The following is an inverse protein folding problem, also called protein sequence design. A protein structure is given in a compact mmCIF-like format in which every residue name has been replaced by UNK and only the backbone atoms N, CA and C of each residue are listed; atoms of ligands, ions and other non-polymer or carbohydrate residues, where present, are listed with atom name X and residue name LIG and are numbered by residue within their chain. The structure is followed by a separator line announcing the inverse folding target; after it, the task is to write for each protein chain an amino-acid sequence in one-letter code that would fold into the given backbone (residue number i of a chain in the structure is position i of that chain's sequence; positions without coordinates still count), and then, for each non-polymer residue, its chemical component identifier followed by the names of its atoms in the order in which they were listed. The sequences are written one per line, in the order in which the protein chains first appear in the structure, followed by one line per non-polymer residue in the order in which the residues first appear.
data_IF_400601922593
#
_entry.id   IF_400601922593
#
_cell.length_a   1.000
_cell.length_b   1.000
_cell.length_c   1.000
_cell.angle_alpha   90.00
_cell.angle_beta   90.00
_cell.angle_gamma   90.00
#
_symmetry.space_group_name_H-M   'P 1'
#
loop_
_entity.id
_entity.type
_entity.pdbx_description
1 polymer ?
#
# COMPACT_ATOMS: atom_id res chain seq x y z
N UNK A 1 -20.34 -18.05 23.17
CA UNK A 1 -20.60 -16.77 21.73
C UNK A 1 -21.75 -16.30 22.30
N UNK A 2 -21.48 -14.64 21.73
CA UNK A 2 -22.02 -13.75 21.95
C UNK A 2 -23.76 -13.85 21.58
N UNK A 3 -24.44 -13.99 21.95
CA UNK A 3 -26.34 -13.23 21.88
C UNK A 3 -26.33 -12.95 20.30
N UNK A 4 -25.48 -11.93 20.14
CA UNK A 4 -25.48 -10.78 18.85
C UNK A 4 -25.18 -11.84 17.63
N UNK A 5 -24.02 -12.84 17.58
CA UNK A 5 -23.87 -13.73 16.58
C UNK A 5 -24.27 -14.48 16.71
N UNK A 6 -25.01 -15.11 17.16
CA UNK A 6 -26.08 -16.41 17.30
C UNK A 6 -27.27 -15.99 17.03
N UNK A 7 -27.93 -14.49 16.82
CA UNK A 7 -28.69 -13.89 16.13
C UNK A 7 -28.26 -13.08 14.58
N UNK A 8 -26.98 -13.26 14.78
CA UNK A 8 -26.31 -12.60 13.28
C UNK A 8 -26.91 -14.24 12.10
N UNK A 9 -26.34 -15.51 12.86
CA UNK A 9 -26.56 -16.72 12.25
C UNK A 9 -27.62 -17.30 11.85
N UNK A 10 -28.78 -16.87 12.91
CA UNK A 10 -29.91 -16.70 12.07
C UNK A 10 -30.95 -16.21 10.97
N UNK A 11 -30.24 -14.70 10.64
CA UNK A 11 -30.37 -14.16 9.83
C UNK A 11 -29.59 -13.87 8.60
N UNK A 12 -28.83 -14.69 8.27
CA UNK A 12 -28.05 -15.06 7.07
C UNK A 12 -28.96 -15.08 5.99
N UNK A 13 -28.87 -15.10 4.17
CA UNK A 13 -29.51 -15.28 3.66
C UNK A 13 -29.25 -16.33 3.00
N UNK A 14 -29.48 -16.78 1.80
CA UNK A 14 -29.21 -18.08 1.23
C UNK A 14 -27.92 -18.14 0.86
N UNK A 15 -26.54 -17.58 0.55
CA UNK A 15 -25.41 -17.07 0.11
C UNK A 15 -24.24 -17.21 1.52
N UNK A 16 -25.19 -17.35 2.72
CA UNK A 16 -24.33 -17.19 3.76
C UNK A 16 -23.57 -16.00 4.42
N UNK A 17 -24.92 -14.86 3.83
CA UNK A 17 -24.25 -13.77 3.94
C UNK A 17 -25.62 -12.74 4.73
N UNK A 18 -24.79 -11.69 5.89
CA UNK A 18 -26.09 -10.87 6.59
C UNK A 18 -26.23 -9.92 5.69
N UNK A 19 -27.62 -9.10 5.66
CA UNK A 19 -28.59 -8.10 4.68
C UNK A 19 -27.58 -6.90 5.61
N UNK A 20 -27.55 -5.71 5.23
CA UNK A 20 -27.09 -4.54 5.87
C UNK A 20 -28.36 -4.18 6.59
N UNK A 21 -29.46 -4.14 5.76
CA UNK A 21 -30.77 -3.41 6.35
C UNK A 21 -30.96 -4.41 7.75
N UNK A 22 -30.99 -5.62 7.54
CA UNK A 22 -30.60 -6.20 8.47
C UNK A 22 -29.67 -6.40 10.09
N UNK A 23 -28.32 -6.13 9.49
CA UNK A 23 -27.65 -5.59 10.59
C UNK A 23 -28.26 -4.07 11.06
N UNK A 24 -28.93 -3.45 10.41
CA UNK A 24 -29.05 -1.94 11.16
C UNK A 24 -30.29 -2.37 12.24
N UNK A 25 -31.37 -3.50 11.55
CA UNK A 25 -32.12 -3.74 12.89
C UNK A 25 -31.47 -4.50 14.17
N UNK A 26 -30.49 -5.12 14.19
CA UNK A 26 -29.44 -6.07 14.81
C UNK A 26 -29.26 -5.01 15.88
N UNK A 27 -28.64 -3.82 15.30
CA UNK A 27 -28.01 -2.89 16.00
C UNK A 27 -28.48 -1.72 17.10
N UNK A 28 -29.92 -1.49 16.53
CA UNK A 28 -31.12 -0.97 17.32
C UNK A 28 -31.72 -1.96 17.92
N UNK A 29 -32.05 -3.24 17.93
CA UNK A 29 -32.52 -4.75 18.90
C UNK A 29 -31.86 -4.51 19.79
N UNK A 30 -30.05 -4.67 19.76
CA UNK A 30 -29.35 -4.82 20.96
C UNK A 30 -28.93 -3.39 21.45
N UNK A 31 -29.69 -2.52 21.15
CA UNK A 31 -29.07 -0.87 21.55
C UNK A 31 -27.54 -0.79 21.51
N UNK A 32 -27.19 -0.91 20.25
CA UNK A 32 -25.72 -1.19 20.22
C UNK A 32 -25.28 -0.40 18.89
N UNK A 33 -24.20 0.48 18.80
CA UNK A 33 -23.68 1.42 17.69
C UNK A 33 -23.49 0.23 16.56
N UNK A 34 -23.78 0.89 15.41
CA UNK A 34 -23.74 0.31 14.02
C UNK A 34 -22.52 -0.28 14.18
N UNK A 35 -21.49 0.73 14.32
CA UNK A 35 -19.62 0.19 14.02
C UNK A 35 -19.61 -0.82 14.95
N UNK A 36 -20.17 -1.39 16.03
CA UNK A 36 -20.04 -2.19 17.25
C UNK A 36 -20.06 -3.98 16.22
N UNK A 37 -21.76 -3.56 16.27
CA UNK A 37 -22.03 -4.57 15.02
C UNK A 37 -21.25 -5.21 13.62
N UNK A 38 -20.64 -4.08 13.07
CA UNK A 38 -19.83 -4.38 12.11
C UNK A 38 -18.49 -5.01 12.54
N UNK A 39 -18.46 -4.38 13.79
CA UNK A 39 -16.57 -5.06 14.27
C UNK A 39 -17.14 -6.73 14.96
N UNK A 40 -17.98 -6.84 15.00
CA UNK A 40 -18.59 -7.77 15.69
C UNK A 40 -18.93 -8.85 14.44
N UNK A 41 -19.54 -8.90 13.55
CA UNK A 41 -19.39 -9.43 12.01
C UNK A 41 -18.49 -10.39 11.35
N UNK A 42 -17.40 -8.77 11.47
CA UNK A 42 -16.04 -9.58 10.79
C UNK A 42 -14.61 -10.26 11.82
N UNK A 43 -15.02 -9.95 12.61
CA UNK A 43 -14.40 -10.78 13.95
C UNK A 43 -15.05 -12.83 13.55
N UNK A 44 -16.24 -12.65 13.72
CA UNK A 44 -16.94 -13.52 13.60
C UNK A 44 -17.00 -14.60 11.96
N UNK A 45 -16.43 -13.88 10.97
CA UNK A 45 -16.65 -14.39 9.82
C UNK A 45 -17.34 -13.94 8.86
N UNK A 46 -18.70 -13.01 9.44
CA UNK A 46 -20.40 -13.32 8.66
C UNK A 46 -19.75 -11.82 7.62
N UNK A 47 -19.81 -12.34 6.19
CA UNK A 47 -19.65 -10.93 5.85
C UNK A 47 -21.17 -10.30 5.27
N UNK A 48 -21.29 -9.33 5.57
CA UNK A 48 -22.44 -8.23 5.68
C UNK A 48 -22.20 -8.11 3.77
N UNK A 49 -23.38 -8.36 2.94
CA UNK A 49 -23.79 -8.23 1.64
C UNK A 49 -25.05 -7.27 1.24
N UNK A 50 -25.23 -6.68 0.08
CA UNK A 50 -26.54 -6.27 -0.57
C UNK A 50 -26.75 -4.41 0.81
N UNK A 51 -25.07 -3.85 0.55
CA UNK A 51 -26.41 -1.97 0.93
C UNK A 51 -27.00 -1.50 0.03
N UNK A 52 -28.25 -1.15 0.79
CA UNK A 52 -29.29 -0.47 0.40
C UNK A 52 -28.39 0.87 -0.19
N UNK A 53 -27.02 0.75 -0.04
CA UNK A 53 -26.15 2.45 -0.71
C UNK A 53 -25.79 1.50 -2.30
N UNK A 54 -26.08 0.44 -2.33
CA UNK A 54 -25.81 -1.04 -3.58
C UNK A 54 -24.92 -0.41 -5.13
N UNK A 55 -24.18 -1.65 -5.34
CA UNK A 55 -23.88 -1.33 -6.25
C UNK A 55 -24.09 -1.86 -7.44
N UNK A 56 -25.57 -2.92 -7.52
CA UNK A 56 -25.80 -3.98 -8.71
C UNK A 56 -26.86 -3.21 -8.67
N UNK A 57 -27.91 -2.89 -10.13
CA UNK A 57 -28.98 -2.80 -10.41
C UNK A 57 -29.18 -0.92 -11.18
N UNK A 58 -29.91 -1.33 -12.19
CA UNK A 58 -30.82 0.28 -12.99
C UNK A 58 -31.75 0.41 -12.10
N UNK A 59 -31.75 1.68 -12.38
CA UNK A 59 -33.25 2.62 -11.75
C UNK A 59 -32.92 3.98 -12.53
N UNK A 60 -34.04 4.53 -13.30
CA UNK A 60 -33.70 5.49 -14.12
C UNK A 60 -34.78 6.55 -13.31
N UNK A 61 -34.67 7.83 -13.34
CA UNK A 61 -35.65 8.89 -13.27
C UNK A 61 -34.75 9.71 -13.25
N UNK A 62 -34.80 10.80 -13.58
CA UNK A 62 -33.91 12.31 -14.13
C UNK A 62 -34.20 13.05 -13.36
N UNK A 63 -35.84 13.32 -13.38
CA UNK A 63 -35.81 14.85 -12.21
C UNK A 63 -35.79 15.24 -11.29
N UNK A 64 -35.24 13.99 -10.41
CA UNK A 64 -34.50 13.87 -9.07
C UNK A 64 -33.70 14.00 -8.60
N UNK A 65 -32.65 13.70 -9.72
CA UNK A 65 -31.45 13.46 -9.56
C UNK A 65 -30.40 14.68 -9.97
N UNK A 66 -30.86 15.42 -10.45
CA UNK A 66 -30.62 17.34 -10.65
C UNK A 66 -30.84 17.82 -9.13
N UNK A 67 -32.09 17.84 -8.32
CA UNK A 67 -32.31 18.12 -7.51
C UNK A 67 -31.35 17.89 -6.11
N UNK A 68 -31.44 16.40 -6.51
CA UNK A 68 -30.53 15.82 -5.12
C UNK A 68 -28.79 16.27 -5.25
N UNK A 69 -28.05 16.48 -6.77
CA UNK A 69 -27.26 16.66 -7.11
C UNK A 69 -26.88 18.24 -6.50
N UNK A 70 -27.71 19.10 -6.57
CA UNK A 70 -27.57 20.16 -6.10
C UNK A 70 -27.64 20.76 -4.80
N UNK A 71 -28.24 19.55 -4.04
CA UNK A 71 -27.80 19.47 -2.41
C UNK A 71 -26.69 19.03 -1.75
N UNK A 72 -26.01 18.09 -2.74
CA UNK A 72 -24.75 17.57 -2.77
C UNK A 72 -23.60 18.22 -2.92
N UNK A 73 -23.77 19.02 -3.89
CA UNK A 73 -22.98 20.30 -4.26
C UNK A 73 -21.75 20.39 -3.54
N UNK A 74 -22.55 21.20 -2.21
CA UNK A 74 -21.88 21.96 -1.11
C UNK A 74 -21.12 21.26 -0.19
N UNK A 75 -21.39 20.15 -0.45
CA UNK A 75 -20.04 19.33 0.32
C UNK A 75 -19.10 17.96 -0.85
N UNK A 76 -19.42 18.19 -2.00
CA UNK A 76 -18.10 17.70 -2.66
C UNK A 76 -16.56 18.48 -2.55
N UNK A 77 -15.56 17.65 -2.56
CA UNK A 77 -14.09 18.09 -2.73
C UNK A 77 -14.11 18.51 -4.03
N UNK A 78 -12.61 19.27 -4.86
CA UNK A 78 -12.32 19.25 -6.05
C UNK A 78 -12.48 18.22 -6.38
N UNK A 79 -12.88 17.05 -6.19
CA UNK A 79 -12.33 15.50 -7.10
C UNK A 79 -13.61 15.25 -6.84
N UNK A 80 -14.74 15.60 -6.79
CA UNK A 80 -15.69 14.75 -6.53
C UNK A 80 -16.42 14.05 -5.66
N UNK A 81 -16.22 14.04 -4.54
CA UNK A 81 -15.93 12.87 -3.74
C UNK A 81 -16.66 13.72 -2.25
N UNK A 82 -17.67 13.19 -1.84
CA UNK A 82 -17.90 13.26 -0.36
C UNK A 82 -17.97 12.69 0.87
N UNK A 83 -18.30 12.94 2.00
CA UNK A 83 -17.98 12.19 3.48
C UNK A 83 -19.32 11.45 3.44
N UNK A 84 -19.51 10.30 3.70
CA UNK A 84 -20.41 9.23 3.90
C UNK A 84 -21.43 10.14 4.88
N UNK A 85 -20.90 10.48 6.42
CA UNK A 85 -21.63 11.94 7.29
C UNK A 85 -22.69 12.88 6.51
N UNK A 86 -22.33 13.71 5.07
CA UNK A 86 -22.66 14.56 4.48
C UNK A 86 -24.10 14.00 3.48
N UNK A 87 -23.41 12.98 2.65
CA UNK A 87 -24.57 12.21 2.01
C UNK A 87 -25.55 11.67 2.95
N UNK A 88 -25.71 11.20 4.11
CA UNK A 88 -26.41 11.11 4.98
C UNK A 88 -27.15 12.11 5.43
N UNK A 89 -26.77 13.40 5.74
CA UNK A 89 -27.02 14.37 6.56
C UNK A 89 -27.97 14.77 4.75
N UNK A 90 -28.02 15.00 3.50
CA UNK A 90 -28.28 15.54 2.68
C UNK A 90 -29.68 14.27 2.59
N UNK A 91 -29.41 12.89 2.36
CA UNK A 91 -31.06 12.04 2.36
C UNK A 91 -31.72 12.34 3.00
N UNK A 92 -31.74 12.46 4.67
CA UNK A 92 -32.03 13.56 5.71
C UNK A 92 -32.98 14.08 5.57
N UNK A 93 -32.50 15.31 5.03
CA UNK A 93 -33.45 16.19 3.95
C UNK A 93 -34.53 15.87 2.80
N UNK A 94 -34.98 14.92 3.01
CA UNK A 94 -36.15 14.10 2.61
C UNK A 94 -35.91 14.13 1.20
N UNK A 95 -34.85 14.14 0.96
CA UNK A 95 -34.11 13.19 -0.71
C UNK A 95 -34.00 11.78 -0.77
N UNK A 96 -34.12 11.31 0.78
CA UNK A 96 -33.94 9.83 0.40
C UNK A 96 -32.74 8.84 0.70
N UNK A 97 -32.41 7.78 0.97
CA UNK A 97 -30.52 7.14 0.60
C UNK A 97 -30.91 6.66 -0.65
N UNK A 98 -32.06 6.30 -1.23
CA UNK A 98 -32.52 5.94 -2.32
C UNK A 98 -31.68 6.51 -3.67
N UNK A 99 -32.24 7.99 -3.61
CA UNK A 99 -32.48 8.73 -4.42
C UNK A 99 -31.04 9.78 -4.65
N UNK A 100 -29.95 9.40 -2.84
CA UNK A 100 -28.72 10.17 -2.91
C UNK A 100 -28.07 8.83 -3.76
N UNK A 101 -27.83 7.74 -3.48
CA UNK A 101 -27.58 6.58 -4.28
C UNK A 101 -27.40 6.99 -5.52
N UNK A 102 -28.44 6.74 -5.84
CA UNK A 102 -28.77 7.28 -7.59
C UNK A 102 -28.11 7.85 -7.92
N UNK A 103 -28.01 9.53 -7.14
CA UNK A 103 -27.44 10.14 -7.69
C UNK A 103 -25.83 10.25 -8.00
N UNK A 104 -25.41 9.80 -6.32
CA UNK A 104 -23.92 9.72 -6.56
C UNK A 104 -23.16 8.44 -7.78
N UNK A 105 -24.10 7.49 -7.85
CA UNK A 105 -23.64 6.88 -9.15
C UNK A 105 -23.95 7.38 -10.49
N UNK A 106 -24.96 8.09 -10.71
CA UNK A 106 -25.11 8.76 -11.87
C UNK A 106 -23.93 10.13 -12.21
N UNK A 107 -23.37 10.74 -11.88
CA UNK A 107 -22.47 12.14 -11.47
C UNK A 107 -21.43 11.42 -11.15
N UNK A 108 -20.61 10.21 -11.26
CA UNK A 108 -19.49 9.40 -10.45
C UNK A 108 -18.81 9.89 -9.18
N UNK A 109 -19.63 10.39 -8.66
CA UNK A 109 -19.19 10.79 -6.94
C UNK A 109 -18.86 9.72 -6.31
N UNK A 110 -17.37 9.97 -5.52
CA UNK A 110 -17.04 9.04 -4.58
C UNK A 110 -17.21 8.84 -3.23
N UNK A 111 -17.80 8.54 -2.62
CA UNK A 111 -17.96 8.56 -0.89
C UNK A 111 -16.58 8.21 -0.40
N UNK A 112 -16.45 8.83 0.77
CA UNK A 112 -15.64 8.52 1.47
C UNK A 112 -15.97 8.54 3.27
N UNK A 113 -15.25 7.73 3.83
CA UNK A 113 -15.12 7.38 5.14
C UNK A 113 -16.77 6.59 5.59
N UNK A 114 -16.99 5.56 5.26
CA UNK A 114 -18.55 4.90 5.39
C UNK A 114 -18.40 4.42 7.24
N UNK A 115 -19.44 5.45 7.75
CA UNK A 115 -19.57 4.69 8.93
C UNK A 115 -20.06 3.71 9.67
N UNK A 116 -20.22 2.59 8.18
CA UNK A 116 -20.50 1.26 8.41
C UNK A 116 -19.08 0.11 8.44
N UNK A 117 -18.44 1.20 7.81
CA UNK A 117 -17.28 -0.08 7.03
C UNK A 117 -16.94 -0.81 5.86
N UNK A 118 -18.23 -0.31 4.71
CA UNK A 118 -18.77 -0.98 3.65
C UNK A 118 -17.52 -0.49 2.43
N UNK A 119 -17.19 0.89 2.85
CA UNK A 119 -15.97 1.54 1.93
C UNK A 119 -14.69 1.39 2.86
N UNK A 120 -13.75 1.04 2.92
CA UNK A 120 -12.37 1.00 3.48
C UNK A 120 -12.19 2.21 2.50
N UNK A 121 -11.37 3.21 3.47
CA UNK A 121 -10.94 4.51 2.81
C UNK A 121 -10.23 4.43 1.52
N UNK A 122 -10.16 4.73 0.05
CA UNK A 122 -9.41 5.09 -0.26
C UNK A 122 -8.59 5.77 0.16
N UNK A 123 -7.64 5.22 0.85
CA UNK A 123 -6.60 6.08 1.73
C UNK A 123 -5.92 6.66 0.67
N UNK A 124 -6.17 8.01 0.10
CA UNK A 124 -5.56 8.50 -1.07
C UNK A 124 -3.89 8.38 -0.78
N UNK A 125 -3.08 7.60 -1.92
CA UNK A 125 -1.79 6.97 -2.17
C UNK A 125 -1.13 7.68 -0.64
N UNK A 126 -0.89 6.18 -0.05
CA UNK A 126 -0.70 6.67 1.91
C UNK A 126 1.12 7.00 1.29
N UNK A 127 2.06 7.95 1.72
CA UNK A 127 2.84 8.32 1.79
C UNK A 127 3.83 7.15 2.12
N UNK A 128 5.11 6.89 1.40
CA UNK A 128 5.81 6.15 1.51
C UNK A 128 7.10 6.41 1.59
N UNK A 129 7.81 6.96 2.74
CA UNK A 129 9.40 7.15 3.44
C UNK A 129 10.37 6.25 2.16
N UNK A 130 11.06 6.26 1.11
CA UNK A 130 12.18 6.03 0.24
C UNK A 130 13.23 6.87 0.72
N UNK A 131 14.40 5.90 1.00
CA UNK A 131 15.70 5.98 1.81
C UNK A 131 16.56 5.85 0.57
N UNK A 132 17.35 6.42 0.11
CA UNK A 132 18.69 6.25 -0.68
C UNK A 132 20.27 5.92 0.66
N UNK A 133 20.72 5.28 0.96
CA UNK A 133 22.07 5.13 1.71
C UNK A 133 23.20 4.63 0.51
N UNK A 134 23.60 5.62 0.66
CA UNK A 134 25.42 5.34 0.47
C UNK A 134 26.51 5.54 1.58
N UNK A 135 27.97 5.12 0.70
CA UNK A 135 28.84 4.69 1.79
C UNK A 135 30.05 5.60 1.23
N UNK A 136 30.98 6.56 1.73
CA UNK A 136 31.59 7.38 1.12
C UNK A 136 33.21 7.52 1.62
N UNK A 137 34.44 7.51 1.73
CA UNK A 137 35.55 7.66 2.33
C UNK A 137 35.59 9.42 2.81
N UNK A 138 36.53 9.76 2.95
CA UNK A 138 36.76 11.06 3.64
C UNK A 138 37.26 12.02 2.69
N UNK A 139 37.51 11.34 0.98
CA UNK A 139 37.63 12.28 0.40
C UNK A 139 36.77 12.11 -0.45
N UNK A 140 35.36 11.72 -0.09
CA UNK A 140 34.31 11.61 -0.91
C UNK A 140 34.03 10.89 -2.09
N UNK A 141 34.74 9.49 -1.84
CA UNK A 141 34.96 8.53 -3.01
C UNK A 141 33.65 7.71 -2.76
N UNK A 142 32.96 7.19 -3.32
CA UNK A 142 31.29 6.30 -3.34
C UNK A 142 31.90 4.72 -2.99
N UNK A 143 32.25 4.43 -2.17
CA UNK A 143 32.20 3.29 -1.54
C UNK A 143 31.13 1.97 -1.89
N UNK A 144 30.15 2.43 -1.33
CA UNK A 144 28.54 1.68 -1.11
C UNK A 144 27.25 2.56 -2.02
N UNK A 145 26.43 1.77 -2.42
CA UNK A 145 25.74 2.69 -3.20
C UNK A 145 25.04 1.59 -4.51
N UNK A 146 23.76 2.42 -4.65
CA UNK A 146 23.19 1.42 -5.52
C UNK A 146 23.91 1.33 -7.09
N UNK A 147 25.13 1.73 -7.64
CA UNK A 147 25.36 1.17 -8.49
C UNK A 147 26.69 0.53 -8.39
N UNK A 148 27.44 0.42 -7.55
CA UNK A 148 28.43 -0.25 -7.23
C UNK A 148 27.86 -1.42 -6.62
N UNK A 149 26.97 -1.49 -5.86
CA UNK A 149 26.68 -2.84 -5.00
C UNK A 149 26.28 -3.72 -6.18
N UNK A 150 25.38 -2.92 -7.27
CA UNK A 150 24.77 -3.65 -8.41
C UNK A 150 25.35 -4.42 -9.41
N UNK A 151 26.96 -3.28 -9.29
CA UNK A 151 27.94 -4.18 -10.24
C UNK A 151 28.43 -5.32 -9.34
N UNK A 152 29.02 -5.37 -8.17
CA UNK A 152 29.43 -6.58 -7.58
C UNK A 152 28.31 -7.86 -7.49
N UNK A 153 27.07 -7.51 -7.42
CA UNK A 153 26.00 -8.15 -7.66
C UNK A 153 25.31 -9.16 -9.12
N UNK A 154 25.52 -8.97 -10.10
CA UNK A 154 25.85 -8.99 -11.40
C UNK A 154 26.80 -9.48 -11.45
N UNK A 155 28.41 -9.27 -10.95
CA UNK A 155 29.66 -10.26 -11.40
C UNK A 155 29.19 -12.10 -10.36
N UNK A 156 28.61 -11.64 -9.65
CA UNK A 156 28.18 -12.76 -8.63
C UNK A 156 27.23 -13.74 -9.45
N UNK A 157 26.35 -13.13 -10.13
CA UNK A 157 25.48 -13.86 -10.88
C UNK A 157 25.87 -14.21 -12.25
N UNK A 158 26.72 -13.58 -12.94
CA UNK A 158 27.62 -13.70 -14.37
C UNK A 158 28.31 -14.50 -13.98
N UNK A 159 28.98 -14.30 -12.87
CA UNK A 159 30.65 -14.84 -13.16
C UNK A 159 31.52 -13.79 -14.04
N UNK A 160 31.28 -12.37 -14.89
CA UNK A 160 31.51 -11.41 -15.70
C UNK A 160 31.70 -10.24 -15.81
N UNK A 161 33.03 -9.78 -15.76
CA UNK A 161 32.42 -8.40 -15.73
C UNK A 161 32.04 -7.86 -16.27
N UNK A 162 32.46 -8.03 -18.05
CA UNK A 162 31.98 -7.95 -19.16
C UNK A 162 30.26 -7.67 -19.05
N UNK A 163 29.85 -9.15 -18.60
CA UNK A 163 28.41 -9.37 -18.70
C UNK A 163 27.78 -8.31 -18.10
N UNK A 164 27.84 -8.05 -17.18
CA UNK A 164 27.98 -7.79 -15.57
C UNK A 164 27.56 -5.82 -15.86
N UNK A 165 28.44 -5.45 -16.82
CA UNK A 165 28.82 -4.11 -17.22
C UNK A 165 27.59 -3.68 -18.61
N UNK A 166 27.41 -4.82 -18.96
CA UNK A 166 26.15 -5.07 -20.60
C UNK A 166 25.09 -4.87 -19.81
N UNK A 167 24.76 -5.02 -18.80
CA UNK A 167 23.42 -5.44 -18.01
C UNK A 167 23.23 -4.34 -17.28
N UNK A 168 24.13 -3.87 -17.04
CA UNK A 168 24.18 -2.30 -15.97
C UNK A 168 23.84 -0.87 -17.17
N UNK A 169 24.15 -1.58 -18.78
CA UNK A 169 23.89 -0.41 -19.63
C UNK A 169 25.22 0.36 -19.73
N UNK A 170 26.52 -0.16 -18.76
CA UNK A 170 27.53 1.38 -18.73
C UNK A 170 29.12 0.29 -19.39
N UNK A 171 29.71 1.14 -19.95
CA UNK A 171 30.75 0.65 -20.86
C UNK A 171 31.70 0.12 -19.75
N UNK A 172 32.72 -1.19 -19.62
CA UNK A 172 33.91 -2.13 -19.36
C UNK A 172 34.51 -1.21 -18.82
N UNK A 173 34.84 0.37 -19.19
CA UNK A 173 35.90 0.35 -18.54
C UNK A 173 35.35 1.34 -17.36
N UNK A 174 34.27 1.82 -17.37
CA UNK A 174 33.39 2.21 -16.72
C UNK A 174 32.88 1.55 -15.73
N UNK A 175 32.74 0.33 -15.56
CA UNK A 175 32.70 -0.61 -14.73
C UNK A 175 34.32 -1.51 -14.20
N UNK A 176 35.09 -1.66 -14.89
CA UNK A 176 36.43 -1.19 -14.33
C UNK A 176 36.52 -0.58 -12.89
N UNK A 177 36.44 0.81 -13.45
CA UNK A 177 36.69 2.35 -12.68
C UNK A 177 36.43 1.89 -11.28
N UNK A 178 34.69 1.36 -11.44
CA UNK A 178 33.96 1.04 -9.99
C UNK A 178 34.66 0.17 -9.25
N UNK A 179 34.46 -1.20 -9.90
CA UNK A 179 35.93 -2.06 -9.17
C UNK A 179 36.66 -1.27 -8.45
N UNK A 180 37.48 -0.74 -9.49
CA UNK A 180 39.14 -0.08 -8.86
C UNK A 180 38.55 0.39 -7.36
N UNK A 181 37.50 1.73 -7.43
CA UNK A 181 37.57 2.53 -6.60
C UNK A 181 36.84 1.77 -5.29
N UNK A 182 36.14 0.48 -5.25
CA UNK A 182 36.00 0.04 -4.74
C UNK A 182 36.91 -1.11 -3.44
N UNK A 183 37.67 -1.40 -4.73
CA UNK A 183 38.81 -1.85 -3.80
C UNK A 183 40.09 -1.44 -3.10
N UNK A 184 39.93 0.03 -3.88
CA UNK A 184 40.86 0.64 -3.21
C UNK A 184 40.65 1.22 -1.78
N UNK A 185 39.45 1.73 -1.83
CA UNK A 185 38.55 2.60 -0.65
C UNK A 185 38.48 1.08 0.21
N UNK A 186 38.08 0.16 -0.20
CA UNK A 186 38.02 -1.06 1.49
C UNK A 186 38.76 -1.37 1.65
N UNK A 187 40.59 -1.08 0.67
CA UNK A 187 41.79 -1.53 1.29
C UNK A 187 41.60 -3.68 0.49
N UNK A 188 40.68 -3.90 0.15
CA UNK A 188 40.22 -5.01 -0.17
C UNK A 188 40.16 -5.66 -1.44
N UNK A 189 40.97 -7.02 -1.56
CA UNK A 189 40.63 -7.72 -3.03
C UNK A 189 39.00 -8.17 -2.99
N UNK A 190 37.92 -7.48 -3.93
CA UNK A 190 36.71 -7.59 -4.11
C UNK A 190 36.87 -9.36 -5.14
N UNK A 191 37.21 -9.16 -6.46
CA UNK A 191 37.17 -9.84 -7.12
C UNK A 191 38.49 -10.82 -7.19
N UNK A 192 37.83 -12.11 -8.04
CA UNK A 192 39.54 -13.12 -8.35
C UNK A 192 38.89 -13.24 -9.61
N UNK A 193 40.27 -13.24 -10.85
CA UNK A 193 39.87 -13.43 -11.89
C UNK A 193 41.03 -14.45 -12.34
N UNK A 194 40.43 -15.19 -12.63
CA UNK A 194 41.52 -16.06 -13.71
C UNK A 194 41.28 -16.18 -15.12
N UNK A 195 42.34 -16.06 -15.74
CA UNK A 195 42.29 -15.87 -17.70
C UNK A 195 42.32 -17.12 -18.06
N UNK A 196 41.35 -17.36 -18.85
CA UNK A 196 41.40 -18.97 -20.29
C UNK A 196 40.47 -19.22 -20.47
N UNK A 197 40.03 -20.01 -21.27
CA UNK A 197 38.82 -20.41 -22.10
C UNK A 197 38.12 -21.86 -21.18
N UNK A 198 38.59 -22.31 -19.77
CA UNK A 198 38.49 -23.13 -19.30
C UNK A 198 36.91 -22.76 -18.58
N UNK A 199 36.13 -24.12 -17.94
CA UNK A 199 34.93 -24.05 -17.54
C UNK A 199 35.12 -23.37 -15.84
N UNK A 200 36.32 -23.33 -15.45
CA UNK A 200 36.56 -22.55 -14.33
C UNK A 200 37.87 -20.77 -14.80
N UNK A 201 37.19 -20.35 -15.83
CA UNK A 201 37.78 -19.12 -15.73
C UNK A 201 36.17 -17.55 -15.79
N UNK A 202 37.20 -16.85 -15.81
CA UNK A 202 35.78 -16.02 -15.09
C UNK A 202 36.50 -14.82 -13.42
N UNK A 203 35.69 -14.27 -13.35
CA UNK A 203 35.40 -13.15 -12.37
C UNK A 203 34.68 -13.72 -11.37
N UNK A 204 35.17 -13.87 -10.23
CA UNK A 204 34.36 -14.19 -9.03
C UNK A 204 34.78 -13.25 -7.46
N UNK A 205 33.61 -13.00 -6.74
CA UNK A 205 33.84 -12.53 -5.38
C UNK A 205 34.48 -13.31 -4.94
N UNK A 206 35.68 -12.38 -3.97
CA UNK A 206 35.70 -12.76 -2.68
C UNK A 206 34.73 -13.42 -2.02
N UNK A 207 35.07 -14.01 -0.41
CA UNK A 207 34.51 -14.15 0.74
C UNK A 207 34.20 -13.04 1.38
N UNK A 208 35.54 -11.88 1.17
CA UNK A 208 35.48 -10.41 1.59
C UNK A 208 34.11 -9.56 1.02
N UNK A 209 34.62 -9.84 -0.44
CA UNK A 209 33.26 -8.95 -1.13
C UNK A 209 31.79 -9.21 -0.67
N UNK A 210 32.00 -10.60 -0.39
CA UNK A 210 29.99 -11.22 -0.05
C UNK A 210 30.07 -10.63 0.86
N UNK A 211 30.97 -10.57 2.33
CA UNK A 211 30.57 -10.20 3.57
C UNK A 211 30.12 -9.04 3.53
N UNK A 212 31.05 -7.70 2.97
CA UNK A 212 30.86 -6.34 2.63
C UNK A 212 29.29 -6.23 1.80
N UNK A 213 29.05 -6.59 0.93
CA UNK A 213 27.81 -6.68 0.23
C UNK A 213 26.42 -7.22 1.28
N UNK A 214 26.69 -8.50 2.29
CA UNK A 214 25.37 -8.47 3.32
C UNK A 214 25.76 -7.37 4.18
N UNK A 215 26.33 -6.82 4.65
CA UNK A 215 26.85 -6.02 5.50
C UNK A 215 25.90 -4.62 5.32
N UNK A 216 26.19 -4.30 3.79
CA UNK A 216 25.43 -3.44 3.32
C UNK A 216 24.13 -3.49 3.29
N UNK A 217 23.71 -4.77 2.59
CA UNK A 217 22.03 -4.68 2.42
C UNK A 217 21.40 -4.72 3.99
N UNK A 218 22.03 -5.34 5.11
CA UNK A 218 21.39 -5.27 6.66
C UNK A 218 21.65 -3.65 6.94
N UNK A 219 22.39 -2.97 7.10
CA UNK A 219 22.12 -1.53 6.98
C UNK A 219 21.69 -0.56 6.45
N UNK A 220 21.25 -0.84 4.67
CA UNK A 220 20.06 -0.71 3.99
C UNK A 220 18.75 -0.91 4.38
N UNK A 221 18.26 -2.26 5.04
CA UNK A 221 17.29 -3.12 5.65
C UNK A 221 17.06 -1.96 7.32
N UNK A 222 17.72 -1.77 8.23
CA UNK A 222 18.28 -1.37 9.29
C UNK A 222 17.51 0.53 8.97
N UNK A 223 17.73 1.06 7.74
CA UNK A 223 17.79 2.32 7.90
C UNK A 223 16.57 2.80 6.98
N UNK A 224 16.05 1.57 6.38
CA UNK A 224 14.76 1.76 6.05
C UNK A 224 13.46 1.37 6.86
N UNK A 225 13.60 0.34 8.19
CA UNK A 225 13.02 0.22 9.25
C UNK A 225 13.21 1.51 9.89
N UNK A 226 14.20 1.83 10.61
CA UNK A 226 13.95 3.26 11.05
C UNK A 226 13.49 3.92 10.84
N UNK A 227 13.31 4.51 9.15
CA UNK A 227 13.42 5.86 8.59
C UNK A 227 11.74 5.10 8.51
N UNK A 228 11.17 3.80 8.46
CA UNK A 228 9.91 3.99 7.99
C UNK A 228 9.03 4.11 9.51
N UNK A 229 9.21 3.74 10.74
CA UNK A 229 8.98 3.81 12.11
C UNK A 229 8.85 5.41 12.26
N UNK A 230 10.17 5.79 12.17
CA UNK A 230 10.32 7.46 12.70
C UNK A 230 9.44 8.28 11.50
N UNK A 231 9.18 7.89 10.56
CA UNK A 231 7.80 8.20 9.59
C UNK A 231 6.46 8.37 9.89
N UNK A 232 6.07 7.16 10.44
CA UNK A 232 4.71 6.48 11.33
C UNK A 232 4.61 7.25 12.41
N UNK A 233 5.52 7.64 13.28
CA UNK A 233 5.51 8.25 14.06
C UNK A 233 5.76 10.14 14.33
N UNK A 234 5.98 10.54 13.08
CA UNK A 234 6.10 11.77 12.80
C UNK A 234 4.83 12.23 11.96
N UNK A 235 4.37 11.60 11.10
CA UNK A 235 3.22 12.01 9.87
C UNK A 235 1.82 11.62 10.06
N UNK A 236 1.77 9.86 11.15
CA UNK A 236 0.87 9.48 11.34
C UNK A 236 0.49 9.70 12.89
N UNK A 237 -0.12 10.54 13.58
CA UNK A 237 -0.40 10.68 14.76
C UNK A 237 -0.99 9.83 15.29
N UNK A 238 -0.47 8.75 16.38
CA UNK A 238 -1.63 7.89 17.06
C UNK A 238 -2.63 8.68 17.41
N UNK A 239 -4.01 8.52 16.85
CA UNK A 239 -5.80 9.09 17.67
C UNK A 239 -5.05 8.18 19.28
N UNK A 240 -4.65 9.40 20.43
CA UNK A 240 -4.65 8.87 21.45
C UNK A 240 -6.27 8.84 22.14
N UNK A 241 -6.61 7.61 21.97
CA UNK A 241 -7.79 7.15 22.54
C UNK A 241 -8.07 7.67 24.15
#
# INVERSE_FOLDING_TARGET
MSEIVEYMKELLNSNEKLDCGTAFKIAKKFNKEVEEIGKIANKNGIRIDNCELGQFGHLDFEKGKIETLKALEPFLDERKRIFCKDAREVAKRGFGLKNVRSSLKAYKIDVKYCKLGCFKEKKGKKFVVKTKTWIENADGDLLFGKGKTELLELIAQTGSLLHASKLMGINYKKAWTHLQTLQLNSQETLVSSRQGRSSKSGTKLTPRALELMQNYTILQKDIEEYANKRFKELFFKEEKK
#
